data_IF_938855482977
#
_entry.id   IF_938855482977
#
_cell.length_a   1.000
_cell.length_b   1.000
_cell.length_c   1.000
_cell.angle_alpha   90.00
_cell.angle_beta   90.00
_cell.angle_gamma   90.00
#
_symmetry.space_group_name_H-M   'P 1'
#
loop_
_entity.id
_entity.type
_entity.pdbx_description
1 polymer ?
#
# COMPACT_ATOMS: atom_id res chain seq x y z
N UNK A 1 -13.20 33.49 -5.25
CA UNK A 1 -12.33 32.68 -4.71
C UNK A 1 -12.29 31.65 -5.69
N UNK A 2 -13.25 31.00 -6.14
CA UNK A 2 -13.93 29.83 -6.34
C UNK A 2 -13.87 30.01 -7.95
N UNK A 3 -14.23 31.54 -8.27
CA UNK A 3 -15.06 31.55 -9.53
C UNK A 3 -13.22 32.38 -10.63
N UNK A 4 -12.20 32.45 -10.17
CA UNK A 4 -11.18 32.92 -10.40
C UNK A 4 -10.12 31.54 -11.22
N UNK A 5 -10.84 30.19 -11.17
CA UNK A 5 -10.21 29.37 -11.87
C UNK A 5 -11.38 29.34 -12.97
N UNK A 6 -12.45 29.12 -12.63
CA UNK A 6 -13.30 29.16 -14.11
C UNK A 6 -12.33 29.54 -15.66
N UNK A 7 -11.70 30.77 -15.73
CA UNK A 7 -11.14 30.73 -17.22
C UNK A 7 -9.97 29.31 -17.44
N UNK A 8 -9.49 29.26 -16.39
CA UNK A 8 -8.77 28.09 -16.59
C UNK A 8 -8.77 26.49 -16.11
N UNK A 9 -10.00 26.95 -16.26
CA UNK A 9 -10.47 25.54 -16.08
C UNK A 9 -10.01 23.98 -16.96
N UNK A 10 -10.05 24.26 -18.00
CA UNK A 10 -9.35 23.20 -19.30
C UNK A 10 -7.64 22.70 -18.74
N UNK A 11 -6.91 23.72 -18.55
CA UNK A 11 -5.50 23.77 -18.41
C UNK A 11 -5.96 22.66 -16.56
N UNK A 12 -6.53 23.25 -15.78
CA UNK A 12 -6.73 22.46 -14.26
C UNK A 12 -7.60 21.52 -14.96
N UNK A 13 -8.04 20.99 -15.27
CA UNK A 13 -8.57 19.25 -16.12
C UNK A 13 -7.69 18.82 -16.81
N UNK A 14 -6.80 19.58 -17.47
CA UNK A 14 -5.42 18.87 -17.97
C UNK A 14 -4.66 18.04 -16.89
N UNK A 15 -4.25 19.07 -15.97
CA UNK A 15 -3.18 18.58 -15.03
C UNK A 15 -4.08 17.70 -13.90
N UNK A 16 -5.37 17.61 -13.59
CA UNK A 16 -6.41 16.31 -13.15
C UNK A 16 -6.11 14.89 -13.51
N UNK A 17 -6.75 15.01 -14.95
CA UNK A 17 -6.25 13.62 -15.88
C UNK A 17 -4.68 13.62 -16.05
N UNK A 18 -3.57 14.72 -15.95
CA UNK A 18 -2.33 14.24 -15.93
C UNK A 18 -1.76 13.27 -14.35
N UNK A 19 -3.02 13.53 -13.28
CA UNK A 19 -2.48 13.25 -11.80
C UNK A 19 -3.12 11.64 -11.85
N UNK A 20 -4.25 11.34 -13.16
CA UNK A 20 -4.58 10.40 -12.93
C UNK A 20 -4.27 9.48 -13.94
N UNK A 21 -3.78 9.48 -15.06
CA UNK A 21 -2.63 9.29 -16.04
C UNK A 21 -1.39 9.00 -14.96
N UNK A 22 0.00 8.99 -16.19
CA UNK A 22 0.95 8.26 -15.74
C UNK A 22 2.15 9.39 -15.25
N UNK A 23 1.47 10.76 -14.87
CA UNK A 23 2.27 11.98 -14.70
C UNK A 23 3.87 12.09 -15.79
N UNK A 24 3.82 11.53 -16.81
CA UNK A 24 4.83 11.38 -18.31
C UNK A 24 6.05 11.02 -17.03
N UNK A 25 5.57 10.32 -16.70
CA UNK A 25 7.05 9.42 -15.79
C UNK A 25 7.55 8.38 -17.08
N UNK A 26 8.73 8.77 -17.71
CA UNK A 26 9.62 8.38 -18.59
C UNK A 26 10.22 7.76 -18.37
N UNK A 27 10.69 7.85 -16.93
CA UNK A 27 11.65 6.23 -16.79
C UNK A 27 11.36 5.26 -16.60
N UNK A 28 12.08 4.09 -17.25
CA UNK A 28 12.13 2.46 -17.69
C UNK A 28 12.14 2.57 -16.26
N UNK A 29 12.91 2.42 -15.42
CA UNK A 29 14.33 2.03 -14.52
C UNK A 29 13.14 2.78 -13.15
N UNK A 30 13.22 2.04 -11.84
CA UNK A 30 13.23 2.44 -10.37
C UNK A 30 14.15 3.34 -9.92
N UNK A 31 13.41 4.49 -9.92
CA UNK A 31 14.97 5.56 -9.47
C UNK A 31 15.14 4.99 -7.95
N UNK A 32 15.20 4.15 -7.38
CA UNK A 32 15.42 3.72 -5.63
C UNK A 32 16.82 2.64 -6.04
N UNK A 33 16.29 1.84 -7.05
CA UNK A 33 17.43 0.42 -7.29
C UNK A 33 18.26 0.56 -8.56
N UNK A 34 17.98 1.37 -9.54
CA UNK A 34 18.46 1.60 -10.92
C UNK A 34 18.19 0.29 -11.79
N UNK A 35 17.34 -1.31 -11.11
CA UNK A 35 17.79 -2.04 -11.81
C UNK A 35 16.86 -3.20 -12.34
N UNK A 36 15.32 -2.35 -11.98
CA UNK A 36 14.38 -3.18 -12.64
C UNK A 36 13.23 -1.95 -12.68
N UNK A 37 12.18 -2.55 -13.76
CA UNK A 37 10.78 -1.41 -14.05
C UNK A 37 10.43 -0.82 -12.85
N UNK A 38 9.80 0.55 -13.14
CA UNK A 38 9.16 1.35 -12.54
C UNK A 38 7.64 0.95 -13.05
N UNK A 39 7.00 0.41 -12.43
CA UNK A 39 5.87 -0.01 -12.65
C UNK A 39 4.85 0.12 -11.50
N UNK A 40 5.02 0.66 -10.29
CA UNK A 40 3.69 0.87 -9.78
C UNK A 40 3.82 1.80 -9.14
N UNK A 41 2.90 3.00 -9.02
CA UNK A 41 2.95 3.64 -7.94
C UNK A 41 1.90 3.74 -6.34
N UNK A 42 1.77 4.77 -5.78
CA UNK A 42 0.88 5.18 -4.52
C UNK A 42 -0.07 5.78 -4.95
N UNK A 43 -0.85 6.00 -4.40
CA UNK A 43 -2.23 6.83 -4.72
C UNK A 43 -2.53 7.87 -3.54
N UNK A 44 -1.61 7.11 -2.39
CA UNK A 44 -2.05 7.68 -1.02
C UNK A 44 -0.67 8.87 -0.96
N UNK A 45 0.36 8.37 -0.97
CA UNK A 45 1.78 9.06 -0.74
C UNK A 45 1.74 10.44 -2.09
N UNK A 46 2.24 11.67 -1.57
CA UNK A 46 2.62 12.57 -1.89
C UNK A 46 3.84 12.77 -3.17
N UNK A 47 3.74 11.28 -3.30
CA UNK A 47 5.04 10.75 -4.66
C UNK A 47 4.50 10.20 -5.74
N UNK A 48 4.64 10.99 -6.65
CA UNK A 48 3.70 10.77 -8.06
C UNK A 48 4.84 10.11 -8.95
N UNK A 49 6.21 9.23 -8.06
CA UNK A 49 7.04 8.37 -9.00
C UNK A 49 6.30 7.36 -9.16
N UNK A 50 6.87 6.59 -10.04
CA UNK A 50 7.27 4.95 -10.52
C UNK A 50 8.35 3.96 -9.89
N UNK A 51 7.78 3.28 -9.30
CA UNK A 51 8.53 2.35 -8.37
C UNK A 51 8.38 0.98 -9.19
N UNK A 52 9.77 -0.25 -8.86
CA UNK A 52 9.51 -1.77 -8.85
C UNK A 52 8.76 -1.90 -7.73
N UNK A 53 8.03 -3.03 -8.11
CA UNK A 53 7.44 -3.41 -6.79
C UNK A 53 7.85 -3.95 -5.29
N UNK A 54 9.61 -4.42 -5.51
CA UNK A 54 10.27 -4.50 -4.25
C UNK A 54 10.69 -3.02 -3.18
N UNK A 55 10.74 -2.42 -4.33
CA UNK A 55 11.16 -0.98 -3.95
C UNK A 55 10.01 -0.76 -2.98
N UNK A 56 8.71 -0.77 -3.21
CA UNK A 56 7.41 0.09 -3.25
C UNK A 56 7.07 -0.86 -1.94
N UNK A 57 6.67 -1.96 -1.90
CA UNK A 57 6.75 -2.74 -0.88
C UNK A 57 7.56 -2.56 0.65
N UNK A 58 8.83 -2.15 0.33
CA UNK A 58 9.64 -1.77 1.00
C UNK A 58 9.54 -0.45 1.47
N UNK A 59 9.19 0.65 0.78
CA UNK A 59 8.52 1.70 1.22
C UNK A 59 7.57 1.63 2.18
N UNK A 60 6.56 0.99 1.96
CA UNK A 60 4.83 0.32 2.44
C UNK A 60 4.91 -0.32 3.75
N UNK A 61 6.04 -0.85 4.00
CA UNK A 61 5.70 -1.64 5.27
C UNK A 61 5.62 -0.68 6.03
N UNK A 62 5.56 0.55 6.73
CA UNK A 62 4.84 0.75 7.50
C UNK A 62 3.36 1.45 7.44
N UNK A 63 3.05 1.32 5.81
CA UNK A 63 1.82 1.97 5.90
C UNK A 63 1.36 1.26 4.67
N UNK A 64 0.73 -0.11 5.50
CA UNK A 64 0.31 -1.11 4.83
C UNK A 64 -1.05 -1.19 3.95
N UNK A 65 -1.86 0.11 4.56
CA UNK A 65 -3.14 0.52 3.71
C UNK A 65 -3.24 1.43 3.08
N UNK A 66 -2.00 1.83 2.38
CA UNK A 66 -1.81 2.68 0.99
C UNK A 66 -2.45 1.91 -0.31
N UNK A 67 -2.93 2.32 -0.96
CA UNK A 67 -3.69 2.19 -2.68
C UNK A 67 -2.23 2.03 -3.19
N UNK A 68 -2.03 0.92 -4.03
CA UNK A 68 -1.15 0.59 -4.89
C UNK A 68 -1.50 0.72 -6.78
N UNK A 69 -1.30 1.42 -7.34
CA UNK A 69 -1.11 0.97 -8.70
C UNK A 69 -0.46 0.66 -9.79
N UNK A 70 -0.48 -0.26 -10.51
CA UNK A 70 0.20 -0.75 -11.59
C UNK A 70 0.03 0.12 -12.96
N UNK A 71 1.30 0.01 -13.47
CA UNK A 71 0.84 1.03 -14.98
C UNK A 71 -0.06 0.63 -16.05
N UNK A 72 0.10 -1.37 -15.72
CA UNK A 72 -0.83 -2.03 -16.44
C UNK A 72 -2.27 -2.08 -16.69
N UNK A 73 -2.50 -1.76 -14.98
CA UNK A 73 -4.13 -1.90 -14.90
C UNK A 73 -4.82 -0.74 -14.46
N UNK A 74 -5.84 -0.46 -14.87
CA UNK A 74 -6.84 0.53 -15.20
C UNK A 74 -7.45 0.50 -13.33
N UNK A 75 -7.45 -0.66 -12.45
CA UNK A 75 -8.00 -0.55 -11.39
C UNK A 75 -6.97 -0.12 -9.87
N UNK A 76 -7.01 0.61 -9.32
CA UNK A 76 -5.86 0.60 -8.52
C UNK A 76 -6.24 -0.39 -7.66
N UNK A 77 -5.35 -1.48 -6.44
CA UNK A 77 -5.02 -2.56 -5.82
C UNK A 77 -5.03 -2.09 -4.91
N UNK A 78 -6.47 -2.08 -3.90
CA UNK A 78 -6.02 -1.75 -1.98
C UNK A 78 -5.72 -3.40 -1.95
N UNK A 79 -4.33 -3.98 -1.83
CA UNK A 79 -4.29 -5.63 -1.79
C UNK A 79 -2.89 -5.88 -1.64
N UNK A 80 -2.46 -5.43 -0.60
CA UNK A 80 -1.33 -5.63 0.05
C UNK A 80 -0.51 -6.93 -0.50
N UNK A 81 -1.19 -8.22 -0.22
CA UNK A 81 -0.85 -9.64 -0.37
C UNK A 81 -0.30 -9.88 -2.03
N UNK A 82 -0.86 -9.08 -2.79
CA UNK A 82 -1.23 -9.34 -4.42
C UNK A 82 0.59 -8.52 -4.57
N UNK A 83 1.12 -7.48 -3.56
CA UNK A 83 2.64 -7.58 -4.06
C UNK A 83 3.57 -7.82 -2.93
N UNK A 84 2.96 -8.87 -2.21
CA UNK A 84 4.16 -9.65 -1.10
C UNK A 84 4.07 -8.68 -0.19
N UNK A 85 3.39 -7.63 0.50
CA UNK A 85 3.42 -6.52 1.78
C UNK A 85 2.39 -7.48 2.82
N UNK A 86 2.83 -7.98 3.66
CA UNK A 86 2.31 -8.39 4.73
C UNK A 86 2.71 -8.14 6.16
N UNK A 87 1.44 -8.07 7.15
CA UNK A 87 1.81 -7.38 8.41
C UNK A 87 2.17 -8.09 9.06
N UNK A 88 3.03 -8.16 9.67
CA UNK A 88 3.54 -9.33 10.79
C UNK A 88 3.18 -8.68 12.04
N UNK A 89 2.69 -9.16 13.30
CA UNK A 89 1.83 -8.99 14.27
C UNK A 89 2.92 -9.51 15.28
N UNK A 90 2.66 -9.05 16.69
CA UNK A 90 3.28 -9.01 17.93
C UNK A 90 4.71 -8.88 18.28
N UNK A 91 5.52 -8.35 16.69
CA UNK A 91 6.61 -7.90 17.39
C UNK A 91 6.53 -5.96 16.80
N UNK A 92 7.58 -5.53 17.07
CA UNK A 92 7.79 -3.53 16.97
C UNK A 92 7.77 -3.64 14.96
N UNK A 93 7.62 -2.37 14.32
CA UNK A 93 7.47 -2.63 12.84
C UNK A 93 9.07 -2.59 12.52
N UNK A 94 9.36 -3.63 11.82
CA UNK A 94 10.80 -3.61 11.35
C UNK A 94 11.26 -5.25 11.96
N UNK A 95 11.35 -5.40 13.14
CA UNK A 95 11.92 -6.93 13.69
C UNK A 95 10.96 -8.15 12.96
N UNK A 96 11.99 -9.13 12.53
CA UNK A 96 11.33 -10.35 12.06
C UNK A 96 11.24 -11.62 13.43
N UNK A 97 9.84 -11.24 13.04
CA UNK A 97 9.10 -12.80 13.62
C UNK A 97 10.22 -13.81 13.51
N UNK A 98 10.58 -14.57 14.94
CA UNK A 98 11.45 -16.07 14.28
C UNK A 98 10.76 -17.08 13.86
N UNK A 99 9.13 -17.30 14.62
CA UNK A 99 7.77 -18.20 14.56
C UNK A 99 6.98 -17.49 13.54
N UNK A 100 6.80 -16.92 12.61
CA UNK A 100 5.58 -16.01 12.07
C UNK A 100 4.34 -17.40 11.69
N UNK A 101 3.18 -17.27 12.06
CA UNK A 101 1.90 -18.11 11.64
C UNK A 101 1.29 -17.27 10.64
N UNK A 102 1.43 -17.73 9.56
CA UNK A 102 0.62 -16.90 8.29
C UNK A 102 -0.92 -17.27 8.52
N UNK A 103 -1.60 -16.43 8.18
CA UNK A 103 -3.36 -16.35 8.55
C UNK A 103 -3.85 -16.99 7.27
N UNK A 104 -4.50 -18.38 7.53
CA UNK A 104 -5.36 -19.15 6.55
C UNK A 104 -5.79 -18.29 5.57
N UNK A 105 -5.71 -18.35 4.37
CA UNK A 105 -6.75 -18.18 3.20
C UNK A 105 -6.01 -16.90 2.15
N UNK A 106 -4.80 -15.85 3.03
CA UNK A 106 -4.60 -14.85 2.06
C UNK A 106 -5.37 -13.90 2.26
N UNK A 107 -6.78 -13.99 2.73
CA UNK A 107 -7.93 -12.79 2.31
C UNK A 107 -8.53 -12.32 3.51
N UNK A 108 -7.33 -11.67 4.33
CA UNK A 108 -7.56 -10.67 5.18
C UNK A 108 -8.20 -9.48 4.84
N UNK A 109 -9.26 -8.74 5.34
CA UNK A 109 -9.78 -7.81 4.83
C UNK A 109 -9.58 -7.00 6.29
N UNK A 110 -9.55 -5.48 5.90
CA UNK A 110 -9.20 -4.48 6.52
C UNK A 110 -10.66 -3.58 6.10
N UNK A 111 -10.99 -2.71 6.73
CA UNK A 111 -11.85 -1.84 6.26
C UNK A 111 -11.26 -0.65 6.99
N UNK A 112 -11.51 1.08 6.40
CA UNK A 112 -10.92 1.81 7.33
C UNK A 112 -11.68 3.06 6.28
N UNK A 113 -11.39 4.17 6.34
CA UNK A 113 -11.69 5.16 5.90
C UNK A 113 -11.33 5.77 4.27
N UNK A 114 -9.91 4.94 3.69
CA UNK A 114 -9.35 4.95 2.80
C UNK A 114 -10.33 3.71 1.68
N UNK A 115 -10.60 3.07 1.98
CA UNK A 115 -11.61 2.01 2.03
C UNK A 115 -11.48 0.35 2.53
N UNK A 116 -11.60 -0.71 1.50
CA UNK A 116 -11.38 -2.15 1.50
C UNK A 116 -10.20 -2.27 0.73
N UNK A 117 -9.10 -2.66 2.29
CA UNK A 117 -7.62 -3.77 1.98
C UNK A 117 -7.76 -5.23 2.51
N UNK A 118 -7.62 -5.87 1.29
CA UNK A 118 -6.71 -7.20 1.55
C UNK A 118 -5.31 -7.30 1.77
N UNK A 119 -4.86 -7.68 2.86
CA UNK A 119 -3.65 -7.75 3.30
C UNK A 119 -3.67 -9.52 3.41
N UNK A 120 -2.00 -9.87 3.42
CA UNK A 120 -1.48 -10.69 3.66
C UNK A 120 -1.13 -10.19 5.24
N UNK A 121 -1.57 -11.33 6.26
CA UNK A 121 -1.19 -10.83 7.91
C UNK A 121 -0.71 -12.37 8.36
N UNK A 122 0.34 -12.17 9.32
CA UNK A 122 1.06 -13.14 9.81
C UNK A 122 1.12 -12.66 11.50
N UNK A 123 0.24 -14.03 12.16
CA UNK A 123 0.55 -14.04 13.43
C UNK A 123 1.84 -14.32 14.05
N UNK A 124 2.36 -13.78 15.25
CA UNK A 124 3.31 -13.89 15.82
C UNK A 124 3.32 -15.40 16.57
N UNK A 125 4.06 -16.10 17.18
CA UNK A 125 3.58 -17.42 17.27
C UNK A 125 5.06 -18.10 18.47
N UNK A 126 5.25 -17.21 19.03
CA UNK A 126 6.81 -17.35 19.83
C UNK A 126 6.05 -17.79 21.17
N UNK A 127 6.72 -18.03 22.46
CA UNK A 127 6.57 -18.83 23.57
C UNK A 127 5.73 -18.18 24.25
N UNK A 128 6.41 -16.86 24.24
CA UNK A 128 5.07 -15.39 25.50
C UNK A 128 4.69 -14.66 24.84
N UNK A 129 4.06 -14.47 23.23
CA UNK A 129 3.00 -14.10 22.38
C UNK A 129 2.03 -14.40 23.29
N UNK A 130 1.26 -13.01 22.51
CA UNK A 130 -0.42 -12.44 23.10
C UNK A 130 -1.28 -13.76 21.99
N UNK A 131 -2.79 -13.45 22.81
CA UNK A 131 -3.60 -14.62 21.57
C UNK A 131 -3.51 -13.72 20.11
N UNK A 132 -4.35 -14.17 19.37
CA UNK A 132 -4.76 -13.48 18.19
C UNK A 132 -5.23 -11.91 17.47
N UNK A 133 -6.45 -12.18 18.55
CA UNK A 133 -7.19 -11.22 19.32
C UNK A 133 -6.71 -10.28 19.83
N UNK A 134 -5.76 -10.36 20.59
CA UNK A 134 -5.01 -9.07 21.70
C UNK A 134 -4.00 -8.46 20.44
N UNK A 135 -3.36 -9.66 19.80
CA UNK A 135 -2.15 -9.06 18.73
C UNK A 135 -3.28 -8.01 17.48
N UNK A 136 -4.14 -8.50 16.83
CA UNK A 136 -5.09 -7.62 16.39
C UNK A 136 -5.20 -6.13 16.96
N UNK A 137 -5.65 -6.41 17.76
CA UNK A 137 -6.11 -5.20 18.77
C UNK A 137 -4.73 -4.02 19.08
N UNK A 138 -3.49 -5.00 19.13
CA UNK A 138 -2.33 -4.34 19.99
C UNK A 138 -1.91 -2.92 18.49
N UNK A 139 -2.45 -3.92 16.87
CA UNK A 139 -2.43 -3.76 15.19
C UNK A 139 -3.32 -2.47 15.59
N UNK A 140 -3.98 -2.26 16.55
CA UNK A 140 -5.06 -1.28 16.16
C UNK A 140 -6.34 -1.86 15.36
N UNK A 141 -5.83 -3.07 15.13
CA UNK A 141 -7.57 -3.31 14.22
C UNK A 141 -8.50 -4.40 15.35
N UNK A 142 -9.34 -3.62 14.95
CA UNK A 142 -10.77 -4.47 15.97
C UNK A 142 -11.64 -5.57 14.98
N UNK A 143 -12.21 -6.47 15.11
CA UNK A 143 -12.88 -7.60 14.35
C UNK A 143 -14.24 -7.22 14.13
N UNK A 144 -14.86 -6.95 12.81
CA UNK A 144 -15.59 -6.30 12.38
C UNK A 144 -16.50 -7.73 12.49
N UNK A 145 -17.75 -7.81 12.41
CA UNK A 145 -18.27 -8.81 12.35
C UNK A 145 -19.30 -9.29 11.76
#
# INVERSE_FOLDING_TARGET
>A
PLREWVPRREEWLAELLHYEGHCEFTAEYCPRCGDHNAETRCLDCDDLTLYCQACIVTMHKRSPFHQLKVRSQTIPQSGTDKFGLCIQMGHPTGDRCPNPQRMWGDDFVVLDVSGIHQVGLDFCNCESVQPHDVQLLHARLFPAT
#
